data_IF_136179712524
#
_entry.id   IF_136179712524
#
_cell.length_a   1.000
_cell.length_b   1.000
_cell.length_c   1.000
_cell.angle_alpha   90.00
_cell.angle_beta   90.00
_cell.angle_gamma   90.00
#
_symmetry.space_group_name_H-M   'P 1'
#
loop_
_entity.id
_entity.type
_entity.pdbx_description
1 polymer ?
#
# COMPACT_ATOMS: atom_id res chain seq x y z
N UNK A 1 19.85 -56.51 19.38
CA UNK A 1 19.74 -56.09 17.83
C UNK A 1 18.26 -56.71 17.54
N UNK A 2 18.24 -55.88 16.58
CA UNK A 2 16.65 -56.16 16.31
C UNK A 2 15.22 -56.09 16.99
N UNK A 3 14.23 -54.69 16.70
CA UNK A 3 13.06 -54.20 16.72
C UNK A 3 12.18 -55.19 15.86
N UNK A 4 11.13 -55.20 15.45
CA UNK A 4 10.03 -55.55 14.69
C UNK A 4 8.58 -56.09 15.45
N UNK A 5 7.59 -55.49 15.90
CA UNK A 5 6.48 -55.54 15.00
C UNK A 5 5.62 -56.61 15.67
N UNK A 6 4.70 -56.21 16.47
CA UNK A 6 3.22 -56.98 16.18
C UNK A 6 2.06 -55.74 16.87
N UNK A 7 1.65 -54.80 16.10
CA UNK A 7 0.19 -54.37 16.25
C UNK A 7 -0.78 -55.05 16.57
N UNK A 8 -1.40 -55.19 17.60
CA UNK A 8 -2.81 -55.60 18.03
C UNK A 8 -3.62 -54.85 17.13
N UNK A 9 -4.22 -55.42 15.83
CA UNK A 9 -5.96 -55.28 15.81
C UNK A 9 -6.43 -55.59 16.54
N UNK A 10 -7.69 -54.26 17.47
CA UNK A 10 -9.38 -54.38 17.55
C UNK A 10 -9.78 -52.93 17.57
N UNK A 11 -10.45 -52.82 16.75
CA UNK A 11 -11.85 -52.14 16.71
C UNK A 11 -12.77 -51.64 18.27
N UNK A 12 -12.86 -50.75 17.78
CA UNK A 12 -13.84 -49.71 18.39
C UNK A 12 -14.98 -48.97 17.63
N UNK A 13 -15.91 -49.54 16.73
CA UNK A 13 -17.02 -48.92 16.63
C UNK A 13 -17.38 -47.70 17.44
N UNK A 14 -17.22 -46.69 17.60
CA UNK A 14 -17.78 -45.53 18.19
C UNK A 14 -18.76 -44.92 17.32
N UNK A 15 -19.94 -45.01 17.11
CA UNK A 15 -21.09 -44.56 16.73
C UNK A 15 -20.85 -43.01 16.63
N UNK A 16 -20.68 -42.08 15.64
CA UNK A 16 -19.91 -40.87 15.48
C UNK A 16 -21.23 -40.10 15.79
N UNK A 17 -22.04 -39.66 17.23
CA UNK A 17 -22.98 -38.66 17.71
C UNK A 17 -22.47 -37.80 16.94
N UNK A 18 -23.54 -37.19 16.01
CA UNK A 18 -23.61 -35.83 15.27
C UNK A 18 -23.00 -34.61 16.80
N UNK A 19 -22.30 -34.55 16.65
CA UNK A 19 -21.70 -33.44 17.91
C UNK A 19 -21.68 -32.41 17.03
N UNK A 20 -22.29 -31.41 17.78
CA UNK A 20 -23.18 -30.19 17.81
C UNK A 20 -21.71 -29.36 16.87
N UNK A 21 -21.97 -28.52 15.49
CA UNK A 21 -21.25 -28.10 14.73
C UNK A 21 -19.80 -27.31 15.75
N UNK A 22 -18.67 -27.61 15.54
CA UNK A 22 -17.69 -27.51 16.23
C UNK A 22 -17.18 -25.96 15.62
N UNK A 23 -17.81 -24.99 14.97
CA UNK A 23 -17.95 -23.86 14.64
C UNK A 23 -19.20 -23.66 14.63
N UNK A 24 -19.91 -22.68 15.54
CA UNK A 24 -20.92 -21.74 14.95
C UNK A 24 -21.02 -21.33 13.86
N UNK A 25 -22.13 -20.93 13.15
CA UNK A 25 -22.61 -20.25 12.08
C UNK A 25 -21.73 -18.66 12.12
N UNK A 26 -21.80 -17.87 13.03
CA UNK A 26 -21.23 -16.99 13.40
C UNK A 26 -20.02 -16.99 13.06
N UNK A 27 -18.81 -17.81 13.74
CA UNK A 27 -17.81 -18.36 13.59
C UNK A 27 -17.35 -18.51 12.25
N UNK A 28 -18.20 -19.18 11.60
CA UNK A 28 -17.95 -19.25 10.05
C UNK A 28 -17.98 -17.97 9.48
N UNK A 29 -19.03 -17.12 9.50
CA UNK A 29 -19.01 -16.19 9.07
C UNK A 29 -17.80 -15.35 9.05
N UNK A 30 -17.55 -14.98 10.12
CA UNK A 30 -16.16 -14.62 10.83
C UNK A 30 -15.00 -14.67 9.88
N UNK A 31 -14.57 -15.76 10.04
CA UNK A 31 -13.87 -16.91 9.63
C UNK A 31 -13.96 -16.17 7.74
N UNK A 32 -14.87 -16.63 7.26
CA UNK A 32 -15.03 -16.18 6.04
C UNK A 32 -14.62 -14.65 5.67
N UNK A 33 -14.96 -14.22 6.42
CA UNK A 33 -15.03 -12.42 5.83
C UNK A 33 -13.43 -11.80 6.43
N UNK A 34 -12.56 -12.70 7.12
CA UNK A 34 -11.39 -11.98 7.58
C UNK A 34 -10.21 -12.87 7.44
N UNK A 35 -10.31 -14.18 6.72
CA UNK A 35 -9.41 -14.82 6.48
C UNK A 35 -8.19 -14.37 5.35
N UNK A 36 -9.06 -13.29 4.51
CA UNK A 36 -8.45 -12.68 3.15
C UNK A 36 -6.87 -12.07 3.44
N UNK A 37 -7.17 -11.40 4.68
CA UNK A 37 -6.24 -10.57 5.45
C UNK A 37 -5.30 -11.35 6.37
N UNK A 38 -3.78 -11.58 6.29
CA UNK A 38 -3.00 -12.23 6.90
C UNK A 38 -2.59 -12.02 8.63
N UNK A 39 -3.12 -10.47 8.66
CA UNK A 39 -3.33 -10.01 10.38
C UNK A 39 -4.45 -10.33 11.24
N UNK A 40 -5.40 -10.23 10.31
CA UNK A 40 -6.36 -10.72 10.75
C UNK A 40 -6.81 -12.03 11.07
N UNK A 41 -5.64 -12.89 10.00
CA UNK A 41 -5.99 -14.16 10.65
C UNK A 41 -5.52 -14.77 12.17
N UNK A 42 -4.49 -13.49 12.44
CA UNK A 42 -3.75 -14.10 13.81
C UNK A 42 -4.38 -13.41 14.74
N UNK A 43 -5.48 -12.20 14.58
CA UNK A 43 -6.55 -11.94 15.03
C UNK A 43 -7.86 -13.03 15.31
N UNK A 44 -7.78 -13.45 14.56
CA UNK A 44 -8.90 -14.96 14.71
C UNK A 44 -8.64 -16.38 15.57
N UNK A 45 -6.96 -16.15 15.35
CA UNK A 45 -6.59 -17.03 16.37
C UNK A 45 -6.62 -17.22 17.80
N UNK A 46 -6.67 -15.87 18.30
CA UNK A 46 -6.59 -15.24 19.44
C UNK A 46 -8.01 -14.66 20.05
N UNK A 47 -9.16 -14.50 19.27
CA UNK A 47 -10.57 -14.51 19.46
C UNK A 47 -11.12 -15.94 19.45
N UNK A 48 -11.08 -16.62 18.77
CA UNK A 48 -11.87 -17.96 18.97
C UNK A 48 -10.73 -19.19 19.45
N UNK A 49 -9.54 -18.48 19.98
CA UNK A 49 -9.03 -19.54 20.68
C UNK A 49 -8.56 -20.67 20.38
N UNK A 50 -8.62 -21.00 18.82
CA UNK A 50 -7.96 -22.18 17.67
C UNK A 50 -6.86 -22.34 17.24
N UNK A 51 -6.58 -23.38 16.83
CA UNK A 51 -5.46 -23.64 16.23
C UNK A 51 -4.75 -23.01 14.71
N UNK A 52 -4.40 -22.21 14.32
CA UNK A 52 -4.04 -21.78 13.00
C UNK A 52 -4.91 -23.13 11.74
N UNK A 53 -4.26 -24.46 11.49
CA UNK A 53 -4.19 -25.62 11.44
C UNK A 53 -5.80 -25.58 11.35
N UNK A 54 -6.78 -25.60 12.61
CA UNK A 54 -8.23 -25.84 12.15
C UNK A 54 -8.70 -24.69 12.04
N UNK A 55 -8.37 -23.86 11.92
CA UNK A 55 -9.18 -22.47 11.27
C UNK A 55 -8.92 -22.37 9.58
N UNK A 56 -7.81 -23.09 9.07
CA UNK A 56 -7.43 -23.26 7.84
C UNK A 56 -8.16 -24.87 7.53
N UNK A 57 -8.43 -25.78 8.36
CA UNK A 57 -9.52 -26.54 7.59
C UNK A 57 -10.82 -26.08 7.67
N UNK A 58 -11.35 -25.29 8.19
CA UNK A 58 -12.53 -25.05 8.56
C UNK A 58 -12.69 -24.10 7.33
N UNK A 59 -11.56 -22.88 7.22
CA UNK A 59 -12.08 -21.95 6.46
C UNK A 59 -12.07 -23.09 4.57
N UNK A 60 -11.54 -24.24 4.30
CA UNK A 60 -11.22 -24.79 3.00
C UNK A 60 -13.11 -25.69 3.19
N UNK A 61 -13.71 -25.69 4.11
CA UNK A 61 -14.79 -26.31 4.57
C UNK A 61 -16.00 -25.43 4.07
N UNK A 62 -15.45 -24.34 4.53
CA UNK A 62 -17.01 -22.96 3.68
C UNK A 62 -16.82 -22.87 2.99
N UNK A 63 -15.39 -22.65 2.23
CA UNK A 63 -15.46 -22.84 0.68
C UNK A 63 -15.98 -23.53 -0.26
N UNK A 64 -15.90 -25.27 0.61
CA UNK A 64 -17.01 -26.09 -0.67
C UNK A 64 -18.07 -26.30 -0.28
N UNK A 65 -18.71 -25.57 0.89
CA UNK A 65 -20.09 -25.46 1.09
C UNK A 65 -20.62 -24.24 0.33
N UNK A 66 -19.74 -23.19 0.68
CA UNK A 66 -20.01 -22.09 -0.77
C UNK A 66 -19.96 -22.23 -2.09
N UNK A 67 -19.37 -23.80 -2.47
CA UNK A 67 -19.00 -24.11 -3.89
C UNK A 67 -17.85 -22.77 -4.74
N UNK A 68 -17.06 -22.20 -3.68
CA UNK A 68 -15.92 -21.04 -3.79
C UNK A 68 -15.08 -21.62 -4.11
N UNK A 69 -14.15 -21.32 -5.44
CA UNK A 69 -12.87 -21.62 -5.46
C UNK A 69 -11.77 -20.29 -4.80
N UNK A 70 -10.58 -21.25 -4.38
CA UNK A 70 -9.75 -20.05 -3.39
C UNK A 70 -9.63 -18.47 -3.92
N UNK A 71 -9.55 -18.95 -5.49
CA UNK A 71 -9.26 -17.49 -6.30
C UNK A 71 -10.32 -16.89 -6.22
N UNK A 72 -11.75 -17.06 -6.28
CA UNK A 72 -12.47 -16.27 -6.63
C UNK A 72 -13.49 -15.63 -5.23
N UNK A 73 -12.60 -16.40 -3.89
CA UNK A 73 -12.90 -16.31 -2.62
C UNK A 73 -11.84 -14.92 -2.55
N UNK A 74 -10.77 -14.75 -2.71
CA UNK A 74 -9.59 -13.43 -3.15
C UNK A 74 -10.31 -12.54 -3.79
N UNK A 75 -10.39 -12.82 -4.46
CA UNK A 75 -11.37 -11.66 -5.95
C UNK A 75 -12.52 -10.93 -4.94
N UNK A 76 -13.08 -11.56 -4.69
CA UNK A 76 -14.38 -11.47 -3.93
C UNK A 76 -14.25 -10.29 -3.01
N UNK A 77 -13.31 -10.86 -2.10
CA UNK A 77 -13.57 -10.04 -0.81
C UNK A 77 -12.07 -8.65 -1.33
N UNK A 78 -11.35 -8.80 -2.44
CA UNK A 78 -10.58 -7.93 -2.75
C UNK A 78 -11.48 -6.82 -3.53
N UNK A 79 -12.22 -7.44 -3.96
CA UNK A 79 -13.67 -6.27 -4.66
C UNK A 79 -14.26 -5.47 -3.54
N UNK A 80 -15.02 -6.38 -2.36
CA UNK A 80 -15.68 -5.76 -1.30
C UNK A 80 -15.11 -4.85 -0.65
N UNK A 81 -13.60 -5.08 -0.52
CA UNK A 81 -12.37 -4.62 0.25
C UNK A 81 -12.08 -3.48 -0.75
N UNK A 82 -12.03 -3.40 -1.70
CA UNK A 82 -11.78 -2.01 -2.99
C UNK A 82 -12.96 -1.31 -2.86
N UNK A 83 -14.12 -1.30 -2.95
CA UNK A 83 -15.40 -0.62 -3.01
C UNK A 83 -15.66 0.34 -1.54
N UNK A 84 -15.59 -0.26 -0.09
CA UNK A 84 -14.85 0.24 0.42
C UNK A 84 -13.69 1.00 0.84
N UNK A 85 -12.72 0.67 0.21
CA UNK A 85 -11.49 1.30 0.11
C UNK A 85 -11.26 2.28 -0.89
N UNK A 86 -12.17 2.76 -1.93
CA UNK A 86 -12.47 3.81 -3.03
C UNK A 86 -12.33 5.17 -1.86
N UNK A 87 -12.44 5.22 -0.68
CA UNK A 87 -12.62 6.16 0.48
C UNK A 87 -11.47 6.87 0.84
N UNK A 88 -10.21 6.25 1.25
CA UNK A 88 -9.22 6.62 1.61
C UNK A 88 -7.45 6.47 1.44
N UNK A 89 -7.21 5.43 0.37
CA UNK A 89 -5.47 6.24 -0.62
C UNK A 89 -5.73 6.33 -1.76
N UNK A 90 -6.69 5.33 -2.23
CA UNK A 90 -6.68 5.84 -4.28
C UNK A 90 -6.83 7.31 -4.63
N UNK A 91 -7.74 8.10 -3.88
CA UNK A 91 -8.27 8.85 -3.84
C UNK A 91 -7.08 10.32 -3.85
N UNK A 92 -6.40 10.19 -2.52
CA UNK A 92 -4.99 10.74 -2.22
C UNK A 92 -4.15 10.42 -3.66
N UNK A 93 -3.74 9.70 -3.93
CA UNK A 93 -2.68 9.38 -5.08
C UNK A 93 -3.19 10.22 -6.63
N UNK A 94 -4.98 9.84 -6.71
CA UNK A 94 -5.06 10.68 -7.55
C UNK A 94 -5.04 12.44 -7.86
N UNK A 95 -5.21 12.67 -6.43
CA UNK A 95 -5.75 14.18 -6.41
C UNK A 95 -3.98 14.65 -6.34
N UNK A 96 -3.17 13.75 -6.02
CA UNK A 96 -1.88 14.40 -5.94
C UNK A 96 -0.99 14.79 -7.35
N UNK A 97 -1.48 13.55 -8.26
CA UNK A 97 -1.27 13.05 -9.72
C UNK A 97 -1.94 14.49 -10.13
N UNK A 98 -3.46 14.69 -10.04
CA UNK A 98 -4.13 15.62 -10.94
C UNK A 98 -3.52 17.36 -9.95
N UNK A 99 -2.72 17.15 -9.09
CA UNK A 99 -2.11 18.66 -8.53
C UNK A 99 -0.64 18.88 -9.18
N UNK A 100 -0.12 16.96 -9.39
CA UNK A 100 1.08 17.62 -10.70
C UNK A 100 1.15 18.18 -11.60
N UNK A 101 -0.33 17.68 -12.23
CA UNK A 101 -0.09 17.42 -13.61
C UNK A 101 -0.61 19.37 -13.74
N UNK A 102 -1.32 19.82 -13.00
CA UNK A 102 -1.76 21.39 -13.01
C UNK A 102 -0.56 22.01 -12.54
N UNK A 103 0.23 21.36 -11.41
CA UNK A 103 1.62 22.57 -11.61
C UNK A 103 2.55 22.56 -12.62
N UNK A 104 2.36 21.46 -13.07
CA UNK A 104 3.16 21.34 -14.94
C UNK A 104 2.89 22.14 -15.67
N UNK A 105 1.67 21.94 -16.33
CA UNK A 105 0.30 22.77 -17.04
C UNK A 105 0.82 24.41 -17.21
N UNK A 106 0.79 24.37 -15.58
CA UNK A 106 0.70 26.55 -15.55
C UNK A 106 2.41 26.66 -15.33
N UNK A 107 2.97 25.92 -15.04
CA UNK A 107 4.78 26.27 -14.97
C UNK A 107 5.01 26.30 -16.51
N UNK A 108 4.32 25.50 -17.38
CA UNK A 108 4.79 25.43 -18.66
C UNK A 108 3.86 26.56 -19.48
N UNK A 109 2.59 27.20 -19.10
CA UNK A 109 2.41 28.19 -19.97
C UNK A 109 3.03 29.35 -19.48
N UNK A 110 3.23 30.08 -18.61
CA UNK A 110 4.05 30.68 -18.31
C UNK A 110 5.41 30.92 -18.51
N UNK A 111 6.22 29.89 -18.87
CA UNK A 111 7.23 29.67 -19.24
C UNK A 111 7.24 29.68 -20.66
N UNK A 112 6.09 29.53 -21.69
CA UNK A 112 6.07 29.92 -22.76
C UNK A 112 5.39 31.56 -23.29
N UNK A 113 4.59 32.17 -22.17
CA UNK A 113 4.25 33.14 -22.39
C UNK A 113 5.79 34.12 -21.42
N UNK A 114 6.76 33.49 -21.16
CA UNK A 114 7.87 34.44 -20.81
C UNK A 114 7.58 35.31 -19.74
N UNK A 115 6.65 34.91 -19.06
CA UNK A 115 6.82 34.99 -17.43
C UNK A 115 7.51 34.27 -16.60
N UNK A 116 7.41 35.29 -15.11
CA UNK A 116 8.10 34.82 -14.27
C UNK A 116 7.93 33.58 -13.80
N UNK A 117 8.82 32.58 -13.19
CA UNK A 117 8.19 31.25 -12.73
C UNK A 117 7.74 31.82 -10.82
N UNK A 118 7.36 33.20 -10.20
CA UNK A 118 6.85 33.14 -9.65
C UNK A 118 5.58 33.80 -9.44
N UNK A 119 5.24 34.32 -10.98
CA UNK A 119 3.94 34.86 -11.45
C UNK A 119 2.94 33.13 -11.72
N UNK A 120 3.59 31.99 -11.79
CA UNK A 120 3.23 30.58 -12.31
C UNK A 120 2.67 30.34 -10.21
N UNK A 121 3.43 30.54 -9.60
CA UNK A 121 3.29 30.20 -8.52
C UNK A 121 2.29 30.75 -7.74
N UNK A 122 1.86 32.42 -7.65
CA UNK A 122 0.73 32.92 -7.56
C UNK A 122 -0.79 32.73 -8.13
N UNK A 123 -0.41 32.14 -9.40
CA UNK A 123 -2.00 31.54 -9.66
C UNK A 123 -1.83 29.98 -9.23
N UNK A 124 -0.87 29.79 -9.03
CA UNK A 124 -1.26 28.13 -8.11
C UNK A 124 -1.84 27.80 -7.09
N UNK A 125 -1.43 29.04 -6.52
CA UNK A 125 -1.84 29.67 -5.16
C UNK A 125 -3.68 29.69 -5.04
N UNK A 126 -3.88 30.95 -5.93
CA UNK A 126 -4.82 31.39 -6.26
C UNK A 126 -5.80 29.49 -6.19
N UNK A 127 -5.43 28.81 -7.31
CA UNK A 127 -6.31 27.72 -7.92
C UNK A 127 -6.15 26.84 -6.46
N UNK A 128 -4.64 26.34 -5.87
CA UNK A 128 -4.67 25.55 -4.86
C UNK A 128 -5.21 25.49 -3.50
N UNK A 129 -5.84 26.93 -3.24
CA UNK A 129 -6.48 27.30 -2.03
C UNK A 129 -5.32 27.53 -1.05
N UNK A 130 -4.04 27.98 -1.15
CA UNK A 130 -3.37 27.90 -0.06
C UNK A 130 -2.58 27.19 1.06
N UNK A 131 -2.44 25.96 0.39
CA UNK A 131 -2.19 24.56 1.32
C UNK A 131 -0.68 24.81 0.89
N UNK A 132 -0.10 25.19 -0.11
CA UNK A 132 1.53 24.65 -1.19
C UNK A 132 1.68 26.34 -0.99
N UNK A 133 3.10 26.32 -0.37
CA UNK A 133 4.08 27.32 -0.33
C UNK A 133 4.48 27.89 -1.58
N UNK A 134 4.73 28.78 -1.96
CA UNK A 134 5.92 28.58 -3.82
C UNK A 134 6.89 28.14 -3.55
N UNK A 135 7.48 27.96 -2.64
CA UNK A 135 8.55 27.30 -2.44
C UNK A 135 8.88 25.78 -2.66
N UNK A 136 7.39 25.38 -2.07
CA UNK A 136 6.99 23.74 -2.49
C UNK A 136 6.53 23.67 -3.80
N UNK A 137 5.82 24.59 -4.42
CA UNK A 137 5.38 24.42 -5.93
C UNK A 137 6.53 23.90 -6.68
N UNK A 138 7.60 25.58 -6.60
CA UNK A 138 8.47 24.94 -7.09
C UNK A 138 9.63 24.12 -7.04
N UNK A 139 9.60 23.51 -6.58
CA UNK A 139 10.30 22.03 -6.00
C UNK A 139 9.78 21.00 -6.32
N UNK A 140 8.55 20.77 -6.52
CA UNK A 140 7.66 20.22 -6.79
C UNK A 140 7.85 19.75 -8.14
N UNK A 141 7.88 21.14 -8.89
CA UNK A 141 7.96 21.21 -10.50
C UNK A 141 9.08 20.57 -10.98
N UNK A 142 10.33 21.40 -10.37
CA UNK A 142 11.76 20.50 -11.00
C UNK A 142 11.94 19.01 -10.35
N UNK A 143 11.36 18.54 -9.17
CA UNK A 143 11.12 17.24 -9.19
C UNK A 143 10.32 16.85 -10.61
N UNK A 144 9.32 16.71 -10.81
CA UNK A 144 8.27 16.26 -11.83
C UNK A 144 9.35 16.43 -13.50
N UNK A 145 10.30 17.51 -13.46
CA UNK A 145 11.24 17.67 -14.66
C UNK A 145 11.95 16.75 -14.76
N UNK A 146 12.61 16.83 -13.35
CA UNK A 146 13.54 15.51 -13.02
C UNK A 146 13.07 14.43 -13.89
N UNK A 147 12.11 13.51 -12.84
CA UNK A 147 11.22 12.14 -12.96
C UNK A 147 10.84 12.03 -14.67
N UNK A 148 10.51 13.15 -15.28
CA UNK A 148 9.68 12.74 -16.64
C UNK A 148 11.01 13.40 -17.02
N UNK A 149 11.97 13.53 -17.24
CA UNK A 149 13.43 13.66 -17.76
C UNK A 149 13.24 15.05 -19.25
N UNK A 150 12.21 16.10 -18.47
CA UNK A 150 11.62 17.27 -19.91
C UNK A 150 12.72 17.95 -20.13
N UNK A 151 13.02 17.66 -21.23
CA UNK A 151 13.60 18.97 -22.14
C UNK A 151 13.60 20.44 -21.61
N UNK A 152 14.30 21.37 -21.89
CA UNK A 152 13.61 22.82 -21.65
C UNK A 152 12.83 23.24 -22.94
N UNK A 153 13.42 22.59 -24.57
CA UNK A 153 12.57 22.96 -25.45
C UNK A 153 11.04 21.91 -25.06
N UNK A 154 10.98 21.17 -24.57
CA UNK A 154 10.00 20.11 -24.49
C UNK A 154 9.08 20.86 -23.73
N UNK A 155 9.30 21.41 -22.51
CA UNK A 155 8.46 22.52 -21.66
C UNK A 155 8.14 23.41 -22.78
N UNK A 156 8.68 24.09 -23.53
CA UNK A 156 8.54 25.32 -24.10
C UNK A 156 7.23 24.66 -24.69
N UNK A 157 7.45 23.34 -25.99
CA UNK A 157 6.37 23.00 -26.90
C UNK A 157 5.18 23.21 -26.12
N UNK A 158 5.20 22.28 -24.86
CA UNK A 158 3.98 21.91 -23.87
C UNK A 158 3.49 22.92 -23.39
N UNK A 159 4.26 24.26 -23.47
CA UNK A 159 3.38 24.96 -22.98
C UNK A 159 2.92 26.09 -24.26
N UNK A 160 3.60 25.81 -25.60
CA UNK A 160 2.70 26.56 -26.50
C UNK A 160 1.45 25.49 -27.23
N UNK A 161 1.55 24.12 -27.11
CA UNK A 161 0.37 23.38 -27.30
C UNK A 161 -0.99 24.20 -26.37
N UNK A 162 -0.47 23.97 -24.91
CA UNK A 162 -1.46 24.43 -23.97
C UNK A 162 -1.82 25.92 -24.48
N UNK A 163 -1.27 26.94 -24.62
CA UNK A 163 -1.75 27.66 -25.25
C UNK A 163 -2.67 28.26 -26.94
N UNK A 164 -2.00 27.28 -27.35
CA UNK A 164 -3.12 27.29 -28.62
C UNK A 164 -4.35 26.79 -28.51
N UNK A 165 -4.26 25.42 -27.48
CA UNK A 165 -5.99 24.90 -27.03
C UNK A 165 -6.70 25.83 -26.20
N UNK A 166 -5.90 26.94 -25.92
CA UNK A 166 -6.81 27.95 -25.24
C UNK A 166 -6.91 29.32 -25.97
N UNK A 167 -6.75 29.47 -27.03
CA UNK A 167 -7.76 30.49 -27.86
C UNK A 167 -8.93 30.20 -28.65
N UNK A 168 -9.74 30.43 -29.11
CA UNK A 168 -10.58 30.58 -30.24
C UNK A 168 -9.82 31.12 -31.32
N UNK A 169 -10.09 29.95 -32.32
CA UNK A 169 -9.79 31.04 -33.82
C UNK A 169 -10.04 32.47 -34.35
N UNK A 170 -9.04 32.78 -34.60
CA UNK A 170 -8.66 34.02 -35.47
C UNK A 170 -7.58 33.89 -36.69
N UNK A 171 -7.29 33.47 -37.44
CA UNK A 171 -6.60 33.68 -39.21
C UNK A 171 -5.32 33.03 -38.87
N UNK A 172 -5.71 31.95 -39.72
CA UNK A 172 -4.87 31.37 -40.92
C UNK A 172 -4.03 32.23 -41.44
N UNK A 173 -3.15 31.15 -42.13
CA UNK A 173 -2.49 31.42 -43.28
C UNK A 173 -1.14 30.05 -43.09
N UNK A 174 -0.80 29.19 -43.41
CA UNK A 174 -1.35 28.35 -44.86
C UNK A 174 -0.67 27.99 -45.43
N UNK A 175 0.18 26.44 -45.72
CA UNK A 175 -0.33 25.54 -46.83
C UNK A 175 0.28 23.97 -46.07
N UNK A 176 -0.17 23.35 -46.58
CA UNK A 176 -1.16 22.43 -47.64
C UNK A 176 -0.04 21.34 -47.51
N UNK A 177 -0.74 20.13 -47.12
CA UNK A 177 -0.43 18.57 -47.00
C UNK A 177 -0.03 18.12 -48.94
N UNK A 178 -0.26 17.04 -48.81
CA UNK A 178 0.25 15.42 -47.91
C UNK A 178 1.30 14.40 -49.33
N UNK A 179 0.83 13.33 -49.64
CA UNK A 179 1.51 11.83 -48.70
C UNK A 179 2.52 10.81 -50.02
N UNK A 180 2.83 9.89 -49.36
CA UNK A 180 2.88 8.43 -50.04
C UNK A 180 3.12 6.84 -49.19
N UNK A 181 2.61 6.48 -49.05
CA UNK A 181 2.43 4.84 -49.42
C UNK A 181 3.91 4.72 -50.22
N UNK A 182 3.99 3.36 -49.70
CA UNK A 182 3.47 1.89 -49.94
C UNK A 182 4.60 0.63 -48.96
N UNK A 183 4.10 -0.30 -48.16
CA UNK A 183 4.85 -1.12 -48.05
C UNK A 183 5.03 -2.10 -49.87
N UNK A 184 5.80 -3.39 -49.63
CA UNK A 184 5.57 -4.48 -49.35
C UNK A 184 6.53 -5.56 -49.36
N UNK A 185 6.66 -6.52 -48.60
CA UNK A 185 7.33 -7.62 -47.75
C UNK A 185 7.39 -8.94 -49.38
N UNK A 186 8.55 -9.89 -48.61
CA UNK A 186 8.78 -11.18 -49.28
C UNK A 186 10.22 -11.13 -50.40
N UNK A 187 10.72 -12.06 -50.89
CA UNK A 187 10.30 -14.08 -50.39
C UNK A 187 12.16 -14.16 -49.73
N UNK A 188 11.80 -15.37 -49.23
CA UNK A 188 12.69 -16.27 -48.98
C UNK A 188 12.85 -17.43 -50.33
N UNK A 189 14.19 -17.94 -51.00
CA UNK A 189 14.49 -18.64 -52.16
C UNK A 189 15.69 -19.37 -51.46
N UNK A 190 15.29 -20.98 -50.48
CA UNK A 190 15.59 -22.38 -51.07
C UNK A 190 16.77 -22.01 -51.71
N UNK A 191 17.66 -22.85 -50.98
CA UNK A 191 19.09 -23.31 -51.08
C UNK A 191 18.68 -24.84 -51.75
N UNK A 192 18.78 -25.10 -52.55
CA UNK A 192 19.14 -26.78 -53.89
C UNK A 192 20.13 -27.16 -53.45
N UNK A 193 20.36 -28.29 -53.42
CA UNK A 193 21.61 -29.10 -53.23
C UNK A 193 21.72 -29.96 -54.42
N UNK A 194 23.17 -29.04 -54.49
CA UNK A 194 24.46 -29.99 -55.32
C UNK A 194 24.71 -30.75 -56.53
N UNK A 195 25.75 -31.05 -57.00
CA UNK A 195 26.79 -32.06 -57.17
C UNK A 195 28.16 -31.85 -56.75
N UNK A 196 28.39 -32.79 -56.37
CA UNK A 196 29.93 -33.14 -56.53
C UNK A 196 30.92 -33.09 -57.61
N UNK A 197 31.88 -32.70 -57.76
CA UNK A 197 32.96 -32.90 -58.67
C UNK A 197 34.84 -33.18 -57.62
N UNK A 198 34.71 -34.65 -58.01
CA UNK A 198 36.30 -34.73 -57.65
C UNK A 198 36.95 -34.60 -58.54
N UNK A 199 37.94 -34.36 -58.57
CA UNK A 199 39.69 -34.00 -59.51
C UNK A 199 40.20 -33.22 -59.59
N UNK A 200 41.79 -33.22 -58.70
CA UNK A 200 42.85 -32.58 -58.81
C UNK A 200 43.35 -31.62 -58.70
N UNK A 201 44.46 -31.27 -57.68
CA UNK A 201 45.09 -30.11 -57.19
C UNK A 201 45.49 -29.38 -58.81
N UNK A 202 45.23 -28.29 -59.09
CA UNK A 202 45.57 -27.49 -60.20
C UNK A 202 46.26 -26.57 -59.24
N UNK A 203 47.87 -26.25 -59.56
CA UNK A 203 48.90 -25.33 -58.94
C UNK A 203 47.91 -23.69 -58.39
N UNK A 204 47.29 -23.61 -59.37
CA UNK A 204 46.52 -22.44 -59.89
C UNK A 204 45.58 -22.34 -58.17
N UNK A 205 44.81 -23.34 -58.04
CA UNK A 205 43.77 -23.61 -56.85
C UNK A 205 44.43 -23.24 -55.50
N UNK A 206 45.55 -23.41 -55.57
CA UNK A 206 46.89 -22.71 -54.41
C UNK A 206 47.21 -21.94 -54.41
N UNK A 207 47.34 -21.26 -55.69
CA UNK A 207 47.83 -19.74 -55.96
C UNK A 207 46.20 -18.88 -55.41
N UNK A 208 45.28 -19.56 -55.84
CA UNK A 208 43.77 -18.46 -55.53
C UNK A 208 43.88 -18.73 -54.02
N UNK A 209 44.13 -19.66 -53.31
CA UNK A 209 44.12 -20.47 -51.78
C UNK A 209 44.95 -19.06 -51.37
N UNK A 210 46.05 -19.16 -51.52
CA UNK A 210 47.34 -18.10 -51.32
C UNK A 210 46.46 -16.72 -51.79
N UNK A 211 46.08 -16.57 -52.56
CA UNK A 211 45.66 -15.02 -52.85
C UNK A 211 44.25 -14.45 -51.93
N UNK A 212 43.38 -15.88 -51.58
CA UNK A 212 42.44 -14.92 -50.28
C UNK A 212 42.82 -15.13 -49.27
N UNK A 213 44.39 -16.17 -48.46
CA UNK A 213 44.50 -15.78 -47.42
C UNK A 213 44.42 -14.13 -46.60
N UNK A 214 45.11 -13.55 -47.41
CA UNK A 214 45.13 -12.03 -46.26
C UNK A 214 43.41 -11.54 -46.43
N UNK A 215 42.64 -12.21 -47.41
CA UNK A 215 41.31 -11.47 -47.38
C UNK A 215 40.39 -11.89 -46.28
N UNK A 216 41.04 -13.36 -45.72
CA UNK A 216 40.42 -14.36 -44.85
C UNK A 216 40.92 -13.82 -43.21
N UNK A 217 42.19 -13.61 -43.32
CA UNK A 217 42.87 -12.82 -42.36
C UNK A 217 42.68 -12.05 -41.87
N UNK A 218 42.38 -10.96 -43.23
CA UNK A 218 41.60 -9.46 -42.14
C UNK A 218 39.99 -9.89 -41.85
N UNK A 219 39.74 -10.88 -42.49
CA UNK A 219 37.93 -10.83 -42.73
C UNK A 219 38.05 -11.44 -40.85
N UNK A 220 39.24 -12.32 -40.14
CA UNK A 220 39.28 -12.90 -39.27
C UNK A 220 39.66 -12.10 -38.20
N UNK A 221 40.27 -11.04 -38.19
CA UNK A 221 40.85 -9.92 -37.83
C UNK A 221 39.58 -9.08 -37.36
N UNK A 222 38.81 -8.96 -38.10
CA UNK A 222 37.84 -8.37 -37.75
C UNK A 222 36.39 -8.77 -37.17
N UNK A 223 36.92 -9.90 -37.76
CA UNK A 223 35.32 -10.56 -36.50
C UNK A 223 36.50 -10.66 -35.34
N UNK A 224 37.34 -10.75 -34.84
CA UNK A 224 38.11 -10.92 -33.35
C UNK A 224 37.71 -9.48 -32.98
N UNK A 225 38.21 -8.09 -33.28
CA UNK A 225 37.75 -7.01 -32.98
C UNK A 225 36.68 -7.02 -32.23
N UNK A 226 35.76 -7.18 -33.09
CA UNK A 226 34.20 -7.23 -32.90
C UNK A 226 33.66 -7.89 -31.54
N UNK A 227 34.32 -9.03 -31.42
CA UNK A 227 33.96 -9.74 -30.60
C UNK A 227 34.92 -9.29 -28.97
N UNK A 228 36.18 -8.87 -29.00
CA UNK A 228 36.68 -8.07 -28.15
C UNK A 228 36.11 -6.76 -27.60
N UNK A 229 35.61 -6.16 -28.46
CA UNK A 229 34.47 -4.90 -28.36
C UNK A 229 33.52 -5.23 -27.53
N UNK A 230 32.42 -6.37 -27.89
CA UNK A 230 31.25 -7.38 -26.89
C UNK A 230 32.20 -8.23 -26.07
N UNK A 231 33.26 -8.54 -25.80
CA UNK A 231 33.96 -8.99 -24.33
C UNK A 231 34.37 -7.91 -23.65
N UNK A 232 34.69 -6.40 -23.99
CA UNK A 232 35.01 -5.44 -23.29
C UNK A 232 33.82 -5.43 -22.41
N UNK A 233 32.28 -5.08 -23.25
CA UNK A 233 31.46 -4.55 -22.59
C UNK A 233 30.90 -5.59 -21.54
N UNK A 234 30.98 -7.22 -21.91
CA UNK A 234 30.48 -8.25 -20.87
C UNK A 234 31.32 -8.11 -19.72
N UNK A 235 32.37 -8.01 -19.50
CA UNK A 235 33.69 -8.11 -18.25
C UNK A 235 33.66 -6.85 -17.19
N UNK A 236 32.56 -5.92 -17.58
CA UNK A 236 32.29 -4.44 -16.88
C UNK A 236 32.20 -5.32 -15.14
N UNK A 237 32.88 -6.03 -14.72
CA UNK A 237 33.00 -6.49 -12.86
C UNK A 237 32.75 -6.04 -12.59
N UNK A 238 33.51 -4.12 -12.76
CA UNK A 238 33.77 -3.16 -11.87
C UNK A 238 32.47 -2.78 -11.66
N UNK A 239 31.52 -2.28 -12.71
CA UNK A 239 30.05 -2.31 -12.61
C UNK A 239 29.20 -3.01 -11.97
N UNK A 240 29.20 -4.15 -12.33
CA UNK A 240 28.53 -5.43 -11.32
C UNK A 240 29.06 -5.06 -9.73
N UNK A 241 30.39 -4.83 -9.54
CA UNK A 241 31.05 -5.22 -8.18
C UNK A 241 30.21 -4.03 -7.43
N UNK A 242 30.32 -2.27 -8.44
CA UNK A 242 29.74 -1.20 -7.82
C UNK A 242 28.15 -1.38 -7.37
N UNK A 243 27.49 -1.85 -8.20
CA UNK A 243 26.13 -2.49 -8.23
C UNK A 243 25.73 -3.07 -6.64
N UNK A 244 26.43 -4.20 -6.89
CA UNK A 244 26.40 -5.03 -5.85
C UNK A 244 27.10 -3.91 -4.40
N UNK A 245 28.01 -3.46 -4.20
CA UNK A 245 28.15 -2.57 -3.17
C UNK A 245 26.65 -1.53 -2.63
N UNK A 246 26.22 -1.40 -3.99
CA UNK A 246 25.07 0.02 -3.75
C UNK A 246 24.21 -1.05 -3.39
N UNK A 247 23.30 -2.55 -3.62
CA UNK A 247 22.64 -3.19 -3.06
C UNK A 247 22.84 -3.44 -1.33
N UNK A 248 24.36 -4.01 -1.26
CA UNK A 248 24.42 -3.91 0.31
C UNK A 248 24.41 -2.52 1.22
N UNK A 249 24.63 -1.76 0.56
CA UNK A 249 24.45 -0.39 1.26
C UNK A 249 22.98 -0.17 1.45
N UNK A 250 21.79 -0.38 0.44
CA UNK A 250 20.47 -0.64 0.61
C UNK A 250 19.98 -1.35 1.68
N UNK A 251 20.56 -2.44 1.66
CA UNK A 251 20.25 -3.79 2.45
C UNK A 251 20.34 -3.30 4.30
N UNK A 252 21.84 -2.70 4.41
CA UNK A 252 21.97 -2.06 5.66
C UNK A 252 20.81 -0.99 5.63
N UNK A 253 20.42 -0.15 5.38
CA UNK A 253 19.47 1.08 5.42
C UNK A 253 18.11 0.63 5.48
N UNK A 254 18.08 -0.65 4.63
CA UNK A 254 16.67 -1.48 5.19
C UNK A 254 16.62 -1.68 6.56
N UNK A 255 17.76 -2.50 6.98
CA UNK A 255 17.54 -2.82 8.29
C UNK A 255 17.84 -2.22 9.27
N UNK A 256 18.45 -0.89 9.27
CA UNK A 256 18.08 0.25 10.21
C UNK A 256 16.71 0.73 10.17
N UNK A 257 15.97 1.03 9.27
CA UNK A 257 14.52 1.20 8.97
C UNK A 257 13.37 -0.09 9.62
N UNK A 258 14.04 -1.27 9.41
CA UNK A 258 13.07 -2.14 10.38
C UNK A 258 13.41 -2.22 11.66
N UNK A 259 14.40 -1.76 11.74
CA UNK A 259 14.93 -1.83 13.77
C UNK A 259 14.02 -0.30 13.93
N UNK A 260 13.84 0.33 13.42
CA UNK A 260 13.16 1.47 13.89
C UNK A 260 11.70 1.82 13.76
N UNK A 261 11.05 1.04 12.62
CA UNK A 261 10.06 0.20 12.85
C UNK A 261 9.35 -0.35 13.85
N UNK A 262 10.32 -1.30 14.24
CA UNK A 262 10.08 -2.25 15.09
C UNK A 262 9.96 -1.90 16.67
N UNK A 263 10.93 -0.51 16.78
CA UNK A 263 11.02 0.29 18.03
C UNK A 263 9.50 0.98 17.82
N UNK A 264 9.34 1.65 16.83
CA UNK A 264 7.66 2.92 16.79
C UNK A 264 6.77 1.58 17.30
N UNK A 265 6.63 0.99 16.51
CA UNK A 265 5.18 -0.05 16.72
C UNK A 265 5.19 -0.16 18.16
N UNK A 266 6.73 -0.90 18.90
CA UNK A 266 6.33 -1.43 19.93
C UNK A 266 6.04 0.28 21.23
N UNK A 267 6.51 1.44 20.85
CA UNK A 267 6.34 2.29 20.99
C UNK A 267 4.76 2.53 21.13
N UNK A 268 3.89 2.79 19.90
CA UNK A 268 3.03 2.89 19.88
C UNK A 268 1.70 1.58 20.68
N UNK A 269 2.38 0.18 20.77
CA UNK A 269 1.53 -0.60 21.91
C UNK A 269 1.67 0.15 23.00
N UNK A 270 2.85 0.38 23.56
CA UNK A 270 2.85 0.68 25.25
C UNK A 270 2.16 2.39 25.16
N UNK A 271 1.99 3.30 24.34
CA UNK A 271 1.38 3.51 24.08
C UNK A 271 -0.56 4.01 24.75
N UNK A 272 -0.62 2.47 23.60
CA UNK A 272 -1.94 2.17 23.48
C UNK A 272 -2.51 1.82 24.93
N UNK A 273 -1.45 0.93 25.54
CA UNK A 273 -1.85 0.14 26.86
C UNK A 273 -1.93 1.76 27.41
N UNK A 274 -1.41 1.98 27.48
CA UNK A 274 -1.74 2.92 28.53
C UNK A 274 -2.78 4.04 28.90
N UNK A 275 -3.43 4.24 27.62
CA UNK A 275 -4.69 5.09 27.02
C UNK A 275 -5.60 4.30 27.41
N UNK A 276 -5.66 3.24 26.93
CA UNK A 276 -6.50 2.34 27.64
C UNK A 276 -6.58 2.04 29.08
N UNK A 277 -5.65 2.02 29.74
CA UNK A 277 -5.77 1.85 31.46
C UNK A 277 -6.11 3.39 31.67
N UNK A 278 -6.13 4.27 31.36
CA UNK A 278 -6.46 5.93 31.54
C UNK A 278 -7.82 5.87 31.33
N UNK A 279 -8.45 5.12 30.16
CA UNK A 279 -9.66 5.46 29.56
C UNK A 279 -10.45 4.64 30.28
N UNK A 280 -10.04 3.30 31.06
CA UNK A 280 -10.65 2.43 32.13
C UNK A 280 -10.87 3.00 33.36
N UNK A 281 -9.72 4.30 33.67
CA UNK A 281 -9.80 4.88 35.25
C UNK A 281 -10.68 5.80 35.23
N UNK A 282 -10.77 6.45 33.74
CA UNK A 282 -11.77 8.00 33.69
C UNK A 282 -13.19 7.01 34.10
N UNK A 283 -13.59 5.76 32.92
CA UNK A 283 -14.66 5.45 33.19
C UNK A 283 -15.52 5.01 34.29
N UNK A 284 -14.04 4.53 34.98
CA UNK A 284 -14.80 4.45 36.81
C UNK A 284 -15.24 5.58 37.47
N UNK A 285 -14.05 6.27 37.45
CA UNK A 285 -14.99 7.60 38.18
C UNK A 285 -16.18 8.66 37.23
N UNK A 286 -16.32 8.09 36.20
CA UNK A 286 -17.53 8.90 35.60
C UNK A 286 -18.72 7.70 35.95
N UNK A 287 -18.50 6.97 35.83
CA UNK A 287 -19.40 5.99 36.84
C UNK A 287 -19.65 6.29 38.11
N UNK A 288 -18.54 6.97 38.81
CA UNK A 288 -18.82 7.10 40.27
C UNK A 288 -19.83 8.12 40.51
N UNK A 289 -19.40 9.20 39.91
CA UNK A 289 -19.78 10.37 39.37
C UNK A 289 -21.17 10.29 38.72
N UNK A 290 -21.52 9.50 38.27
CA UNK A 290 -23.02 9.68 37.80
C UNK A 290 -23.83 8.69 38.81
N UNK A 291 -23.15 7.74 39.20
CA UNK A 291 -23.91 7.16 40.44
C UNK A 291 -24.17 8.22 42.13
N UNK A 292 -23.08 9.29 41.71
CA UNK A 292 -23.65 10.15 43.04
C UNK A 292 -24.48 11.39 42.33
N UNK A 293 -24.33 11.42 41.29
CA UNK A 293 -25.66 12.66 40.34
C UNK A 293 -27.11 11.88 40.58
N UNK A 294 -27.16 10.33 40.53
CA UNK A 294 -28.51 10.02 40.81
C UNK A 294 -28.74 9.70 42.26
N UNK A 295 -27.75 9.42 42.99
CA UNK A 295 -28.37 9.62 44.61
C UNK A 295 -29.11 11.10 45.11
N UNK A 296 -28.16 12.15 44.29
CA UNK A 296 -28.61 13.30 44.69
C UNK A 296 -29.75 13.71 44.31
N UNK A 297 -30.09 13.26 42.77
CA UNK A 297 -31.41 13.52 42.38
C UNK A 297 -32.59 12.86 43.13
N UNK A 298 -31.93 11.49 43.44
CA UNK A 298 -33.19 11.08 44.10
C UNK A 298 -33.75 11.72 45.46
N UNK A 299 -32.27 11.82 46.01
CA UNK A 299 -32.92 12.39 47.49
C UNK A 299 -32.90 14.16 47.32
N UNK A 300 -32.94 15.04 46.29
CA UNK A 300 -33.87 16.17 46.02
C UNK A 300 -35.06 15.64 45.74
N UNK A 301 -35.49 14.79 44.73
CA UNK A 301 -36.57 14.31 44.56
C UNK A 301 -37.94 14.24 46.14
N UNK A 302 -37.06 13.41 46.71
CA UNK A 302 -37.23 13.10 47.50
C UNK A 302 -37.92 14.29 48.80
N UNK A 303 -36.63 14.94 49.27
CA UNK A 303 -36.99 16.43 49.44
C UNK A 303 -38.39 17.53 48.77
N UNK A 304 -37.97 17.17 47.48
CA UNK A 304 -39.39 18.30 46.71
C UNK A 304 -41.03 17.51 47.18
N UNK A 305 -40.87 16.39 47.24
CA UNK A 305 -41.95 15.57 47.67
C UNK A 305 -42.68 15.74 49.20
N UNK A 306 -41.86 16.55 50.32
CA UNK A 306 -41.68 16.32 51.69
C UNK A 306 -43.18 17.79 51.67
N UNK A 307 -43.70 17.96 52.89
CA UNK A 307 -44.70 18.90 53.15
C UNK A 307 -43.51 20.06 53.80
N UNK A 308 -44.02 21.39 53.72
CA UNK A 308 -43.36 22.53 53.76
C UNK A 308 -42.84 22.81 55.39
N UNK A 309 -43.58 22.05 55.84
CA UNK A 309 -43.01 21.58 58.01
C UNK A 309 -41.99 20.99 57.89
N UNK A 310 -42.03 19.82 57.09
CA UNK A 310 -41.31 18.61 56.95
C UNK A 310 -39.69 19.35 56.28
N UNK A 311 -39.98 20.25 54.92
CA UNK A 311 -39.31 20.17 54.95
C UNK A 311 -37.67 20.63 55.58
N UNK A 312 -38.19 22.01 56.15
CA UNK A 312 -37.13 22.59 57.30
C UNK A 312 -36.68 21.70 58.22
N UNK A 313 -37.37 20.71 58.47
CA UNK A 313 -36.96 19.54 59.91
C UNK A 313 -36.34 18.56 59.00
N UNK A 314 -36.36 18.36 57.51
CA UNK A 314 -35.45 17.24 57.23
C UNK A 314 -34.01 18.32 56.49
N UNK A 315 -33.95 19.50 56.22
CA UNK A 315 -32.93 20.28 55.35
C UNK A 315 -31.39 20.15 56.64
N UNK A 316 -31.77 20.45 57.82
CA UNK A 316 -30.55 20.36 59.02
C UNK A 316 -29.96 18.95 58.34
N UNK A 317 -30.70 17.16 58.17
CA UNK A 317 -30.64 16.03 58.34
C UNK A 317 -29.86 15.93 57.02
N UNK A 318 -30.69 16.85 55.64
CA UNK A 318 -30.12 16.69 54.21
C UNK A 318 -28.89 17.79 53.94
N UNK A 319 -28.12 18.40 55.08
CA UNK A 319 -27.09 19.11 54.88
C UNK A 319 -26.08 18.55 55.70
N UNK A 320 -26.36 18.08 56.51
CA UNK A 320 -25.25 16.85 57.19
C UNK A 320 -24.92 15.87 56.15
N UNK A 321 -26.40 14.94 55.68
CA UNK A 321 -25.64 13.70 54.60
C UNK A 321 -25.36 14.36 53.48
N UNK A 322 -25.27 15.71 52.52
CA UNK A 322 -24.57 16.34 51.87
C UNK A 322 -22.95 16.38 52.66
N UNK A 323 -22.68 17.03 53.47
CA UNK A 323 -21.22 17.30 54.09
C UNK A 323 -20.78 16.02 54.60
N UNK A 324 -21.40 14.94 54.97
CA UNK A 324 -20.67 13.93 54.90
C UNK A 324 -20.47 12.91 53.69
N UNK A 325 -21.77 13.93 52.56
CA UNK A 325 -20.79 13.04 51.36
C UNK A 325 -20.14 13.69 50.57
N UNK A 326 -19.56 14.92 51.04
CA UNK A 326 -18.63 15.91 50.59
C UNK A 326 -17.55 16.26 51.46
N UNK A 327 -16.45 15.62 51.12
CA UNK A 327 -15.72 16.48 52.44
C UNK A 327 -15.19 17.56 52.35
N UNK A 328 -14.20 17.84 53.39
CA UNK A 328 -14.26 20.02 53.72
C UNK A 328 -12.96 19.71 52.81
N UNK A 329 -12.85 18.98 51.47
CA UNK A 329 -11.70 19.65 50.41
C UNK A 329 -12.86 19.29 48.84
N UNK A 330 -14.30 19.43 49.24
CA UNK A 330 -14.95 19.53 47.84
C UNK A 330 -14.53 17.69 47.65
N UNK A 331 -14.42 16.60 48.24
CA UNK A 331 -14.10 15.81 47.61
C UNK A 331 -15.15 14.71 47.76
N UNK A 332 -16.06 13.68 46.75
CA UNK A 332 -17.27 13.06 46.98
C UNK A 332 -16.72 11.78 47.74
N UNK A 333 -16.31 11.23 49.08
CA UNK A 333 -16.30 9.92 49.71
C UNK A 333 -17.41 8.93 50.30
N UNK A 334 -17.82 8.08 49.39
CA UNK A 334 -18.48 7.06 49.72
C UNK A 334 -19.94 7.10 50.00
N UNK A 335 -20.77 6.82 49.06
CA UNK A 335 -22.30 6.56 49.27
C UNK A 335 -22.27 5.27 50.29
N UNK A 336 -23.11 5.11 51.41
CA UNK A 336 -23.14 3.90 51.74
C UNK A 336 -24.60 4.38 52.18
N UNK A 337 -26.16 3.45 52.11
CA UNK A 337 -27.51 4.20 51.60
C UNK A 337 -27.52 3.36 53.40
N UNK A 338 -27.71 3.64 54.27
CA UNK A 338 -28.61 3.38 55.43
C UNK A 338 -29.60 3.33 55.21
N UNK A 339 -30.01 1.81 54.87
CA UNK A 339 -31.85 1.22 55.16
C UNK A 339 -32.38 1.31 56.66
N UNK A 340 -32.86 1.86 57.11
CA UNK A 340 -33.74 2.08 57.64
C UNK A 340 -35.11 0.97 57.81
#
# INVERSE_FOLDING_TARGET
>A
MSKNALAISNSSNQKQHKLKPRYTEAENKLIFESWWNPHKRHDLKNRLGREMNALRSQFCRILKDKSLSNQEYYNIMQSKNQQESINSPRKRSHELKDIDRMILETFCRHQAQGNSRTQACNELQKILNAEFTPAALKLRFYRLVKALQYSEADLLKMGHILLNQSEPVSNAKGKVLPPSEEEPVMPIVSVKVSPENQYKPSEQSFFYQISSLPESVKNVTERLTVIEEHQRHQLDLKGFIEHLLAVERDLKREDKLMEEIQRLISENENIRVLAEKDHERLKKREQELADVYTILETMLGDFMRLESVSKLASLGDFMHRLEVTVDQFGNVLKSRRIVS
#
